data_IF_430928702811
#
_entry.id   IF_430928702811
#
_cell.length_a   1.000
_cell.length_b   1.000
_cell.length_c   1.000
_cell.angle_alpha   90.00
_cell.angle_beta   90.00
_cell.angle_gamma   90.00
#
_symmetry.space_group_name_H-M   'P 1'
#
loop_
_entity.id
_entity.type
_entity.pdbx_description
1 polymer ?
#
# COMPACT_ATOMS: atom_id res chain seq x y z
N UNK A 1 -1.64 -16.02 69.22
CA UNK A 1 -1.63 -14.86 69.04
C UNK A 1 -1.37 -14.77 67.30
N UNK A 2 -1.19 -15.68 66.15
CA UNK A 2 0.19 -15.54 65.24
C UNK A 2 -1.07 -14.98 64.06
N UNK A 3 -0.24 -13.84 63.71
CA UNK A 3 -0.42 -13.32 63.11
C UNK A 3 -0.03 -14.20 61.68
N UNK A 4 -1.11 -14.15 60.66
CA UNK A 4 -1.11 -15.20 59.37
C UNK A 4 -0.32 -13.33 58.18
N UNK A 5 1.00 -14.05 57.90
CA UNK A 5 1.07 -12.97 56.55
C UNK A 5 0.85 -13.93 55.62
N UNK A 6 -0.68 -13.50 54.86
CA UNK A 6 -0.71 -13.25 53.66
C UNK A 6 0.42 -12.88 52.67
N UNK A 7 1.61 -13.82 52.54
CA UNK A 7 2.24 -12.65 51.27
C UNK A 7 1.83 -13.14 49.78
N UNK A 8 0.61 -12.12 49.27
CA UNK A 8 0.00 -12.03 48.06
C UNK A 8 1.41 -12.04 47.06
N UNK A 9 1.67 -13.41 46.13
CA UNK A 9 2.86 -13.57 45.04
C UNK A 9 2.71 -12.36 44.17
N UNK A 10 3.58 -11.49 43.73
CA UNK A 10 3.34 -10.91 42.84
C UNK A 10 2.76 -11.59 41.65
N UNK A 11 1.57 -10.91 40.97
CA UNK A 11 0.65 -11.57 39.51
C UNK A 11 1.91 -11.32 39.12
N UNK A 12 3.02 -12.51 38.05
CA UNK A 12 3.94 -12.54 36.97
C UNK A 12 2.90 -12.00 36.21
N UNK A 13 3.11 -10.67 35.39
CA UNK A 13 2.49 -10.00 33.74
C UNK A 13 3.29 -11.01 33.13
N UNK A 14 2.40 -11.68 32.82
CA UNK A 14 3.02 -12.41 31.39
C UNK A 14 3.45 -11.79 29.79
N UNK A 15 4.34 -11.52 30.42
CA UNK A 15 5.09 -10.41 29.13
C UNK A 15 4.81 -11.26 27.58
N UNK A 16 4.49 -11.22 26.63
CA UNK A 16 4.38 -11.97 25.56
C UNK A 16 5.91 -11.72 24.88
N UNK A 17 6.55 -11.35 25.19
CA UNK A 17 8.00 -10.99 24.85
C UNK A 17 9.12 -12.37 25.02
N UNK A 18 9.70 -12.55 23.85
CA UNK A 18 10.79 -13.57 23.95
C UNK A 18 11.83 -13.04 24.82
N UNK A 19 12.10 -14.06 25.22
CA UNK A 19 13.92 -13.48 26.52
C UNK A 19 14.49 -12.94 25.49
N UNK A 20 15.17 -13.24 24.13
CA UNK A 20 15.75 -12.65 23.23
C UNK A 20 15.53 -10.97 22.93
N UNK A 21 14.11 -10.88 22.70
CA UNK A 21 13.38 -9.41 22.48
C UNK A 21 13.41 -8.76 23.87
N UNK A 22 13.19 -9.43 25.14
CA UNK A 22 13.98 -8.41 26.31
C UNK A 22 15.00 -7.82 26.21
N UNK A 23 16.01 -8.30 25.88
CA UNK A 23 17.54 -8.55 26.47
C UNK A 23 17.65 -7.38 25.32
N UNK A 24 17.47 -7.44 24.16
CA UNK A 24 17.89 -6.57 22.88
C UNK A 24 17.11 -4.93 23.01
N UNK A 25 15.98 -5.70 24.12
CA UNK A 25 15.09 -3.83 23.86
C UNK A 25 14.09 -3.96 22.84
N UNK A 26 13.82 -4.82 21.84
CA UNK A 26 13.08 -4.94 20.85
C UNK A 26 11.47 -4.80 21.35
N UNK A 27 11.03 -3.57 20.87
CA UNK A 27 9.27 -3.78 20.84
C UNK A 27 8.74 -3.81 19.69
N UNK A 28 7.28 -4.25 20.25
CA UNK A 28 6.94 -4.17 18.71
C UNK A 28 6.92 -3.45 17.38
N UNK A 29 7.60 -3.42 16.25
CA UNK A 29 7.77 -2.57 15.17
C UNK A 29 7.02 -1.78 14.67
N UNK A 30 5.53 -1.81 15.51
CA UNK A 30 4.45 -0.84 14.91
C UNK A 30 4.09 -0.75 13.73
N UNK A 31 5.11 -0.94 12.93
CA UNK A 31 4.71 -1.40 11.19
C UNK A 31 3.52 -1.80 10.35
N UNK A 32 3.26 -3.12 11.48
CA UNK A 32 2.28 -4.30 10.32
C UNK A 32 0.62 -3.44 10.60
N UNK A 33 0.96 -3.00 11.64
CA UNK A 33 -0.63 -2.09 11.81
C UNK A 33 -0.51 -0.95 10.87
N UNK A 34 0.14 -0.27 10.26
CA UNK A 34 0.13 0.66 9.36
C UNK A 34 -0.44 0.23 7.96
N UNK A 35 0.42 -0.90 7.62
CA UNK A 35 0.58 -1.44 6.28
C UNK A 35 -0.65 -2.05 6.13
N UNK A 36 -1.41 -2.60 7.47
CA UNK A 36 -2.48 -3.56 7.15
C UNK A 36 -3.58 -1.86 6.70
N UNK A 37 -4.12 -0.79 7.57
CA UNK A 37 -4.39 -0.15 7.29
C UNK A 37 -4.75 0.57 5.94
N UNK A 38 -3.41 0.39 5.84
CA UNK A 38 -2.61 1.10 4.71
C UNK A 38 -3.56 0.54 3.18
N UNK A 39 -3.28 -0.92 3.29
CA UNK A 39 -4.08 -1.27 1.97
C UNK A 39 -5.02 -1.82 2.31
N UNK A 40 -5.74 -1.84 3.07
CA UNK A 40 -7.12 -1.66 3.43
C UNK A 40 -7.91 0.14 2.90
N UNK A 41 -7.56 0.52 3.21
CA UNK A 41 -7.89 1.81 2.62
C UNK A 41 -7.53 2.57 1.04
N UNK A 42 -6.80 1.78 0.32
CA UNK A 42 -5.92 1.86 -0.84
C UNK A 42 -7.14 1.02 -1.61
N UNK A 43 -7.28 -0.60 -1.00
CA UNK A 43 -8.47 -1.26 -1.36
C UNK A 43 -9.41 -1.17 -1.42
N UNK A 44 -10.31 -0.33 -0.52
CA UNK A 44 -11.73 0.51 -0.88
C UNK A 44 -11.83 1.71 -1.94
N UNK A 45 -10.55 2.76 -1.99
CA UNK A 45 -10.48 3.70 -2.63
C UNK A 45 -10.19 3.46 -4.11
N UNK A 46 -9.47 2.05 -4.35
CA UNK A 46 -9.66 1.40 -5.65
C UNK A 46 -10.95 0.69 -6.40
N UNK A 47 -12.10 0.33 -5.16
CA UNK A 47 -13.39 -0.21 -5.58
C UNK A 47 -14.00 1.16 -6.66
N UNK A 48 -13.73 1.83 -4.83
CA UNK A 48 -14.63 3.09 -5.44
C UNK A 48 -14.56 3.60 -6.85
N UNK A 49 -13.29 3.98 -7.12
CA UNK A 49 -12.90 4.53 -8.33
C UNK A 49 -12.92 3.70 -9.29
N UNK A 50 -12.61 2.34 -9.35
CA UNK A 50 -13.11 1.42 -10.37
C UNK A 50 -14.65 2.00 -11.08
N UNK A 51 -15.32 2.24 -10.71
CA UNK A 51 -16.59 2.50 -11.59
C UNK A 51 -16.24 3.33 -12.30
N UNK A 52 -15.89 4.97 -12.02
CA UNK A 52 -15.68 5.53 -13.12
C UNK A 52 -14.78 5.42 -13.70
N UNK A 53 -13.70 4.61 -13.55
CA UNK A 53 -12.81 4.10 -14.43
C UNK A 53 -13.30 3.27 -15.69
N UNK A 54 -14.10 2.40 -15.22
CA UNK A 54 -14.54 1.33 -16.50
C UNK A 54 -15.72 2.37 -17.27
N UNK A 55 -16.76 3.38 -16.20
CA UNK A 55 -17.32 4.24 -17.36
C UNK A 55 -16.53 4.91 -18.13
N UNK A 56 -15.33 5.41 -17.90
CA UNK A 56 -14.20 5.98 -18.85
C UNK A 56 -13.78 4.85 -19.63
N UNK A 57 -13.62 3.61 -19.85
CA UNK A 57 -12.87 2.77 -20.48
C UNK A 57 -14.66 2.62 -22.00
N UNK A 58 -15.10 2.74 -20.94
CA UNK A 58 -16.70 2.36 -22.30
C UNK A 58 -17.03 3.15 -23.02
N UNK A 59 -16.43 4.73 -22.66
CA UNK A 59 -16.74 6.23 -23.46
C UNK A 59 -15.53 5.70 -24.50
N UNK A 60 -14.36 5.29 -24.12
CA UNK A 60 -13.11 5.26 -24.83
C UNK A 60 -13.25 4.07 -26.51
N UNK A 61 -14.34 2.75 -26.07
CA UNK A 61 -14.30 1.97 -27.18
C UNK A 61 -14.80 2.94 -28.25
N UNK A 62 -14.61 2.28 -29.39
CA UNK A 62 -14.87 2.83 -30.38
C UNK A 62 -14.21 3.95 -31.20
N UNK A 63 -13.49 4.87 -30.33
CA UNK A 63 -13.42 6.43 -30.36
C UNK A 63 -11.52 6.47 -31.15
N UNK A 64 -11.75 6.86 -32.44
CA UNK A 64 -10.59 7.41 -33.17
C UNK A 64 -9.31 8.34 -31.69
N UNK A 65 -8.17 8.40 -31.98
CA UNK A 65 -7.47 8.72 -31.67
C UNK A 65 -7.89 10.22 -31.01
N UNK A 66 -8.33 11.06 -31.65
CA UNK A 66 -8.31 12.50 -31.34
C UNK A 66 -9.85 12.44 -30.36
N UNK A 67 -10.93 11.57 -30.50
CA UNK A 67 -11.80 11.79 -29.77
C UNK A 67 -11.17 11.27 -28.09
N UNK A 68 -10.74 10.25 -28.27
CA UNK A 68 -10.05 9.88 -26.97
C UNK A 68 -9.23 10.42 -26.00
N UNK A 69 -8.25 11.13 -27.17
CA UNK A 69 -7.50 12.54 -26.69
C UNK A 69 -8.49 13.73 -25.83
N UNK A 70 -9.94 14.04 -26.66
CA UNK A 70 -10.64 14.99 -25.91
C UNK A 70 -11.28 14.11 -24.58
N UNK A 71 -11.40 12.95 -24.46
CA UNK A 71 -12.38 12.43 -23.32
C UNK A 71 -10.75 12.33 -22.32
N UNK A 72 -10.12 12.19 -22.54
CA UNK A 72 -8.93 12.05 -21.55
C UNK A 72 -8.08 13.46 -20.99
N UNK A 73 -8.41 14.31 -22.06
CA UNK A 73 -7.86 15.94 -21.99
C UNK A 73 -8.96 16.15 -20.63
N UNK A 74 -10.43 15.88 -20.92
CA UNK A 74 -11.23 16.25 -19.61
C UNK A 74 -10.48 16.21 -18.01
N UNK A 75 -10.13 17.46 -17.37
CA UNK A 75 -9.66 17.70 -16.62
C UNK A 75 -10.10 16.59 -15.30
N UNK A 76 -11.54 16.58 -15.46
CA UNK A 76 -12.73 15.50 -14.29
C UNK A 76 -11.80 14.43 -14.34
N UNK A 77 -12.05 13.85 -15.64
CA UNK A 77 -11.07 12.54 -16.05
C UNK A 77 -10.01 12.08 -15.72
N UNK A 78 -8.98 13.03 -16.60
CA UNK A 78 -7.76 12.83 -15.75
C UNK A 78 -7.26 13.16 -14.31
N UNK A 79 -8.24 13.93 -13.25
CA UNK A 79 -8.07 13.62 -12.09
C UNK A 79 -8.62 12.42 -11.57
N UNK A 80 -9.81 11.94 -11.61
CA UNK A 80 -10.23 10.45 -11.46
C UNK A 80 -8.67 8.86 -11.62
N UNK A 81 -8.91 9.22 -13.75
CA UNK A 81 -7.30 8.53 -13.44
C UNK A 81 -5.99 8.89 -12.43
N UNK A 82 -5.64 9.70 -12.12
CA UNK A 82 -4.37 10.15 -11.36
C UNK A 82 -4.51 9.21 -10.32
N UNK A 83 -5.82 9.71 -9.36
CA UNK A 83 -6.57 9.26 -8.32
C UNK A 83 -6.43 7.68 -8.22
N UNK A 84 -7.30 7.15 -9.24
CA UNK A 84 -7.19 5.43 -9.30
C UNK A 84 -5.41 5.15 -9.51
N UNK A 85 -4.46 5.38 -10.17
CA UNK A 85 -3.29 5.24 -9.97
C UNK A 85 -2.68 5.56 -8.90
N UNK A 86 -2.84 6.49 -8.25
CA UNK A 86 -2.06 6.67 -6.76
C UNK A 86 -2.10 5.56 -6.09
N UNK A 87 -3.83 5.31 -5.90
CA UNK A 87 -4.08 3.99 -5.55
C UNK A 87 -4.00 2.13 -5.33
N UNK A 88 -4.13 2.32 -6.90
CA UNK A 88 -3.51 1.36 -7.40
C UNK A 88 -1.72 0.90 -6.95
N UNK A 89 -1.13 1.82 -7.43
CA UNK A 89 0.44 1.78 -7.16
C UNK A 89 0.92 1.36 -5.68
N UNK A 90 -0.23 2.39 -4.73
CA UNK A 90 0.54 2.47 -3.68
C UNK A 90 -0.54 0.96 -2.65
N UNK A 91 -1.12 0.41 -3.08
CA UNK A 91 -1.64 -0.84 -2.84
C UNK A 91 -1.00 -1.81 -3.26
N UNK A 92 -0.43 -1.92 -4.57
CA UNK A 92 0.71 -3.07 -5.58
C UNK A 92 1.58 -3.09 -4.50
N UNK A 93 2.29 -1.89 -4.62
CA UNK A 93 3.52 -2.01 -3.41
C UNK A 93 3.67 -2.23 -2.04
N UNK A 94 2.14 -2.32 -1.22
CA UNK A 94 2.20 -2.94 -0.08
C UNK A 94 1.78 -3.99 -0.16
N UNK A 95 1.04 -5.06 -1.14
CA UNK A 95 0.91 -6.33 -1.22
C UNK A 95 2.11 -6.99 -2.00
N UNK A 96 2.91 -6.90 -3.03
CA UNK A 96 3.53 -7.25 -3.53
C UNK A 96 4.47 -6.88 -2.39
N UNK A 97 4.97 -5.93 -1.63
CA UNK A 97 6.28 -6.09 -0.03
C UNK A 97 5.67 -7.69 0.93
N UNK A 98 4.48 -7.38 1.22
CA UNK A 98 3.66 -8.37 1.68
C UNK A 98 4.42 -9.60 1.28
N UNK A 99 4.08 -10.06 -0.07
CA UNK A 99 4.08 -11.72 -0.42
C UNK A 99 5.86 -11.58 -0.31
N UNK A 100 6.76 -10.59 -0.80
CA UNK A 100 8.28 -10.44 -0.87
C UNK A 100 8.99 -11.36 0.89
N UNK A 101 8.13 -10.22 1.82
CA UNK A 101 8.81 -10.48 3.08
C UNK A 101 7.94 -12.23 3.57
N UNK A 102 6.97 -12.76 3.06
CA UNK A 102 6.45 -13.66 3.81
C UNK A 102 7.45 -15.28 2.76
N UNK A 103 7.89 -14.95 1.12
CA UNK A 103 8.29 -15.82 0.45
C UNK A 103 9.79 -15.91 0.01
N UNK A 104 10.20 -14.80 0.75
CA UNK A 104 12.08 -14.93 0.30
C UNK A 104 12.40 -14.79 1.50
N UNK A 105 13.42 -15.91 1.88
CA UNK A 105 13.72 -16.63 2.97
C UNK A 105 15.20 -16.09 3.04
N UNK A 106 15.98 -15.53 1.87
CA UNK A 106 17.09 -15.18 1.83
C UNK A 106 17.17 -13.52 2.48
N UNK A 107 17.53 -13.01 3.39
CA UNK A 107 17.68 -11.66 3.82
C UNK A 107 18.23 -10.71 3.02
N UNK A 108 19.43 -11.14 2.46
CA UNK A 108 19.56 -10.33 1.61
C UNK A 108 18.79 -10.28 0.04
N UNK A 109 18.47 -11.09 -0.47
CA UNK A 109 17.66 -11.11 -1.77
C UNK A 109 16.34 -10.65 -1.62
N UNK A 110 15.39 -10.54 -0.24
CA UNK A 110 14.45 -9.77 0.41
C UNK A 110 15.01 -8.56 0.39
N UNK A 111 16.10 -7.96 0.77
CA UNK A 111 16.16 -6.53 0.68
C UNK A 111 16.10 -5.80 -0.47
N UNK A 112 16.82 -6.78 -1.49
CA UNK A 112 17.06 -6.35 -2.79
C UNK A 112 15.89 -6.06 -3.97
N UNK A 113 15.11 -7.33 -3.42
CA UNK A 113 13.73 -7.51 -4.11
C UNK A 113 12.70 -6.25 -3.66
N UNK A 114 12.77 -6.12 -2.27
CA UNK A 114 11.52 -4.76 -1.56
C UNK A 114 12.36 -3.65 -2.25
N UNK A 115 13.56 -3.53 -2.10
CA UNK A 115 14.08 -1.95 -2.98
C UNK A 115 13.81 -2.05 -4.73
N UNK A 116 13.66 -2.78 -5.44
CA UNK A 116 13.73 -3.36 -6.73
C UNK A 116 11.75 -3.05 -6.70
N UNK A 117 10.94 -3.85 -6.00
CA UNK A 117 9.56 -3.50 -6.01
C UNK A 117 8.92 -1.72 -5.67
N UNK A 118 9.92 -1.09 -4.73
CA UNK A 118 9.48 0.53 -4.43
C UNK A 118 10.17 0.97 -5.56
N UNK A 119 11.22 1.17 -6.22
CA UNK A 119 11.31 1.41 -7.81
C UNK A 119 10.48 1.17 -8.59
N UNK A 120 10.30 -0.11 -9.29
CA UNK A 120 9.03 -0.23 -9.97
C UNK A 120 8.02 0.34 -9.57
N UNK A 121 7.47 0.22 -8.44
CA UNK A 121 5.71 0.86 -8.68
C UNK A 121 6.23 2.26 -8.73
N UNK A 122 7.00 3.14 -7.90
CA UNK A 122 7.64 4.33 -8.17
C UNK A 122 7.49 5.07 -9.91
N UNK A 123 8.77 4.17 -10.60
CA UNK A 123 8.85 4.58 -11.95
C UNK A 123 7.86 4.58 -12.86
N UNK A 124 6.49 3.19 -12.47
CA UNK A 124 5.37 2.99 -13.08
C UNK A 124 4.09 3.93 -12.80
N UNK A 125 4.43 4.35 -11.36
CA UNK A 125 3.30 5.58 -11.09
C UNK A 125 3.68 6.81 -11.63
N UNK A 126 4.98 7.16 -11.47
CA UNK A 126 5.20 8.44 -12.12
C UNK A 126 4.86 8.26 -14.09
N UNK A 127 5.49 7.27 -14.06
CA UNK A 127 5.21 7.26 -15.95
C UNK A 127 3.97 7.56 -16.11
N UNK A 128 2.79 6.53 -15.69
CA UNK A 128 1.32 6.74 -16.06
C UNK A 128 0.99 8.09 -15.76
N UNK A 129 1.07 8.64 -14.74
CA UNK A 129 0.69 10.15 -14.01
C UNK A 129 1.31 11.05 -14.96
N UNK A 130 2.36 11.21 -15.52
CA UNK A 130 3.02 11.90 -16.55
C UNK A 130 2.49 11.72 -17.77
N UNK A 131 2.20 10.29 -18.27
CA UNK A 131 1.09 10.20 -19.44
C UNK A 131 -0.27 10.91 -19.54
N UNK A 132 -0.93 10.54 -18.44
CA UNK A 132 -2.20 11.35 -18.31
C UNK A 132 -2.28 12.68 -18.64
N UNK A 133 -1.07 13.42 -17.34
CA UNK A 133 -0.82 15.32 -17.69
C UNK A 133 -0.66 15.69 -18.75
N UNK A 134 0.43 14.52 -19.27
CA UNK A 134 0.03 14.73 -21.14
C UNK A 134 -0.78 14.95 -22.14
N UNK A 135 -1.33 14.23 -21.91
CA UNK A 135 -2.55 13.76 -22.77
C UNK A 135 -3.57 14.55 -22.49
N UNK A 136 -3.91 15.41 -21.28
CA UNK A 136 -5.05 16.35 -20.94
C UNK A 136 -4.13 17.92 -20.96
N UNK A 137 -2.84 18.02 -20.94
CA UNK A 137 -2.43 19.51 -21.60
C UNK A 137 -2.01 19.70 -22.75
N UNK A 138 -2.72 18.91 -23.79
CA UNK A 138 -2.98 18.49 -25.27
C UNK A 138 -1.52 19.01 -26.01
N UNK A 139 0.08 18.38 -25.34
CA UNK A 139 0.94 18.38 -25.27
C UNK A 139 1.29 17.09 -25.94
#
# INVERSE_FOLDING_TARGET
MSVDESHGSPRQQTSVRTPLGRVRGLGSSHSGTSDFWRQRITAVAMILLMIPVIVIIMMLLGRNQAGAAQILGSPLVALLLIMFIIASVWHMKIGMQIVLEDYVINEKLKLITIMANNFFSSVVGLASIYAILKLSSGV
#
